data_IF_263165543100
#
_entry.id   IF_263165543100
#
_cell.length_a   1.000
_cell.length_b   1.000
_cell.length_c   1.000
_cell.angle_alpha   90.00
_cell.angle_beta   90.00
_cell.angle_gamma   90.00
#
_symmetry.space_group_name_H-M   'P 1'
#
loop_
_entity.id
_entity.type
_entity.pdbx_description
1 polymer ?
#
# COMPACT_ATOMS: atom_id res chain seq x y z
N UNK A 1 -20.16 5.86 9.17
CA UNK A 1 -19.31 4.74 8.81
C UNK A 1 -18.42 4.86 8.19
N UNK A 2 -17.37 4.56 8.29
CA UNK A 2 -16.32 5.18 7.49
C UNK A 2 -16.20 3.91 5.66
N UNK A 3 -16.91 3.12 5.61
CA UNK A 3 -16.89 1.87 5.05
C UNK A 3 -18.01 3.09 3.79
N UNK A 4 -19.41 3.16 4.21
CA UNK A 4 -19.79 4.26 3.54
C UNK A 4 -19.28 5.41 2.92
N UNK A 5 -18.56 6.44 3.55
CA UNK A 5 -18.30 7.30 2.96
C UNK A 5 -16.76 7.29 2.09
N UNK A 6 -16.13 6.05 1.87
CA UNK A 6 -15.30 5.71 0.73
C UNK A 6 -15.76 5.20 -0.56
N UNK A 7 -17.10 4.62 -0.79
CA UNK A 7 -17.77 4.15 -1.51
C UNK A 7 -18.76 5.14 -2.14
N UNK A 8 -18.94 6.77 -1.55
CA UNK A 8 -19.38 7.53 -2.39
C UNK A 8 -18.88 8.44 -2.82
N UNK A 9 -17.75 8.47 -2.65
CA UNK A 9 -16.84 9.50 -2.78
C UNK A 9 -16.13 9.14 -4.41
N UNK A 10 -16.85 9.74 -5.01
CA UNK A 10 -15.74 9.61 -6.49
C UNK A 10 -14.80 10.04 -5.99
N UNK A 11 -13.84 8.95 -6.10
CA UNK A 11 -12.39 8.73 -6.36
C UNK A 11 -12.15 9.35 -7.40
N UNK A 12 -11.10 10.82 -7.28
CA UNK A 12 -10.64 10.87 -8.72
C UNK A 12 -9.71 9.76 -9.06
N UNK A 13 -10.10 9.67 -10.48
CA UNK A 13 -9.41 8.53 -11.56
C UNK A 13 -7.80 8.52 -11.66
N UNK A 14 -7.28 9.74 -10.90
CA UNK A 14 -5.77 9.99 -10.45
C UNK A 14 -5.15 8.41 -10.25
N UNK A 15 -5.77 7.56 -9.35
CA UNK A 15 -5.11 6.70 -8.64
C UNK A 15 -5.12 5.37 -9.55
N UNK A 16 -5.01 5.52 -10.82
CA UNK A 16 -4.35 4.53 -12.04
C UNK A 16 -3.06 4.50 -12.25
N UNK A 17 -2.10 4.87 -11.28
CA UNK A 17 -0.69 4.87 -11.16
C UNK A 17 -0.65 3.96 -10.05
N UNK A 18 -1.03 2.59 -9.85
CA UNK A 18 -0.72 1.20 -9.46
C UNK A 18 -0.04 0.74 -11.04
N UNK A 19 1.52 0.94 -10.77
CA UNK A 19 2.14 0.47 -11.86
C UNK A 19 2.11 -1.40 -11.62
N UNK A 20 1.35 -2.08 -11.71
CA UNK A 20 1.15 -3.49 -11.78
C UNK A 20 2.12 -3.55 -12.83
N UNK A 21 3.36 -4.01 -12.26
CA UNK A 21 4.36 -5.23 -12.60
C UNK A 21 3.73 -6.16 -13.24
N UNK A 22 2.89 -6.65 -13.69
CA UNK A 22 2.73 -7.96 -14.12
C UNK A 22 3.92 -8.37 -14.62
N UNK A 23 3.88 -9.39 -13.54
CA UNK A 23 5.20 -10.45 -13.88
C UNK A 23 4.42 -12.28 -13.75
N UNK A 24 5.42 -12.86 -14.55
CA UNK A 24 5.03 -14.56 -14.16
C UNK A 24 5.75 -15.06 -13.14
N UNK A 25 4.42 -15.77 -12.79
CA UNK A 25 4.77 -15.93 -11.26
C UNK A 25 3.63 -16.95 -10.92
N UNK A 26 3.53 -17.86 -9.63
CA UNK A 26 3.02 -18.38 -8.70
C UNK A 26 1.80 -17.95 -8.34
N UNK A 27 0.82 -17.04 -9.15
CA UNK A 27 -0.32 -15.79 -8.39
C UNK A 27 -1.90 -17.08 -9.34
N UNK A 28 -3.01 -16.27 -9.02
CA UNK A 28 -3.93 -17.00 -9.06
C UNK A 28 -4.51 -16.25 -10.62
N UNK A 29 -3.89 -15.32 -10.82
CA UNK A 29 -4.48 -14.15 -12.44
C UNK A 29 -3.47 -15.01 -13.68
N UNK A 30 -4.78 -14.88 -14.65
CA UNK A 30 -3.72 -15.57 -15.75
C UNK A 30 -3.24 -14.19 -16.27
N UNK A 31 -1.40 -14.68 -16.97
CA UNK A 31 -0.79 -14.08 -17.47
C UNK A 31 -0.68 -13.72 -18.98
N UNK A 32 -0.29 -14.84 -19.15
CA UNK A 32 0.31 -15.17 -20.62
C UNK A 32 0.01 -16.72 -21.15
N UNK A 33 -0.17 -16.78 -22.30
CA UNK A 33 -0.11 -18.33 -22.44
C UNK A 33 0.97 -18.68 -23.26
N UNK A 34 2.45 -19.28 -22.86
CA UNK A 34 3.87 -19.91 -23.69
C UNK A 34 3.68 -21.33 -23.97
N UNK A 35 4.69 -21.24 -25.18
CA UNK A 35 4.78 -22.76 -24.88
C UNK A 35 5.76 -23.94 -23.89
N UNK A 36 5.30 -24.77 -23.56
CA UNK A 36 5.70 -25.69 -22.84
C UNK A 36 7.21 -25.94 -22.84
N UNK A 37 8.01 -25.71 -21.12
CA UNK A 37 9.34 -26.46 -21.33
C UNK A 37 9.09 -27.45 -20.46
N UNK A 38 10.64 -28.46 -20.75
CA UNK A 38 10.55 -29.72 -19.85
C UNK A 38 10.88 -29.26 -18.48
N UNK A 39 9.92 -29.39 -17.37
CA UNK A 39 10.16 -28.99 -16.21
C UNK A 39 8.74 -28.23 -15.98
N UNK A 40 7.97 -27.82 -16.49
CA UNK A 40 6.62 -26.75 -16.27
C UNK A 40 5.63 -28.17 -15.63
N UNK A 41 5.01 -27.79 -14.04
CA UNK A 41 3.80 -28.76 -14.24
C UNK A 41 2.92 -29.13 -14.87
N UNK A 42 2.56 -30.18 -15.09
CA UNK A 42 1.62 -30.74 -16.23
C UNK A 42 -0.19 -29.76 -15.79
N UNK A 43 -0.10 -29.95 -14.46
CA UNK A 43 -1.13 -29.29 -14.17
C UNK A 43 -1.67 -27.38 -14.84
N UNK A 44 -0.76 -27.22 -15.59
CA UNK A 44 -0.31 -25.62 -15.96
C UNK A 44 -0.80 -25.32 -17.29
N UNK A 45 -0.45 -27.12 -17.76
CA UNK A 45 -0.77 -27.15 -19.46
C UNK A 45 -2.33 -26.72 -19.82
N UNK A 46 -2.76 -26.02 -21.06
CA UNK A 46 -3.61 -25.57 -21.66
C UNK A 46 -4.12 -26.58 -22.72
N UNK A 47 -4.78 -27.66 -21.90
CA UNK A 47 -5.53 -28.26 -22.97
C UNK A 47 -6.08 -27.81 -24.06
N UNK A 48 -7.57 -27.05 -23.88
CA UNK A 48 -8.13 -26.46 -24.79
C UNK A 48 -6.99 -25.72 -25.83
N UNK A 49 -6.06 -25.48 -25.49
CA UNK A 49 -4.86 -24.59 -26.67
C UNK A 49 -4.42 -26.01 -27.39
N UNK A 50 -3.82 -26.98 -26.93
CA UNK A 50 -3.28 -27.87 -27.04
C UNK A 50 -4.12 -28.17 -28.21
N UNK A 51 -5.20 -28.54 -28.04
CA UNK A 51 -5.89 -29.21 -28.68
C UNK A 51 -6.53 -28.64 -30.37
N UNK A 52 -6.55 -27.07 -30.39
CA UNK A 52 -6.13 -25.87 -31.42
C UNK A 52 -4.88 -25.92 -32.21
N UNK A 53 -4.17 -26.15 -31.58
CA UNK A 53 -3.02 -25.54 -31.78
C UNK A 53 -1.91 -26.28 -32.21
N UNK A 54 -1.78 -27.76 -31.81
CA UNK A 54 -0.92 -28.84 -31.77
C UNK A 54 -0.05 -28.80 -31.30
N UNK A 55 0.72 -27.83 -30.08
CA UNK A 55 1.43 -27.38 -29.43
C UNK A 55 1.41 -26.92 -28.05
N UNK A 56 1.87 -27.73 -26.84
CA UNK A 56 1.61 -27.95 -25.85
C UNK A 56 1.88 -26.52 -24.91
N UNK A 57 0.90 -26.00 -24.58
CA UNK A 57 0.84 -24.61 -24.12
C UNK A 57 0.38 -24.68 -22.40
N UNK A 58 1.36 -23.65 -21.56
CA UNK A 58 1.13 -23.70 -20.32
C UNK A 58 0.48 -22.20 -20.00
N UNK A 59 -0.52 -21.89 -19.00
CA UNK A 59 -1.48 -21.04 -18.75
C UNK A 59 0.07 -20.41 -17.75
N UNK A 60 0.38 -19.49 -17.90
CA UNK A 60 1.24 -18.31 -16.94
C UNK A 60 0.38 -17.53 -16.28
N UNK A 61 0.80 -17.77 -15.03
CA UNK A 61 0.27 -16.89 -14.00
C UNK A 61 0.64 -15.63 -13.53
N UNK A 62 0.02 -14.67 -12.93
CA UNK A 62 0.67 -13.08 -13.02
C UNK A 62 1.13 -13.85 -11.16
N UNK A 63 2.35 -13.45 -10.65
CA UNK A 63 2.81 -13.19 -9.73
C UNK A 63 1.43 -12.30 -8.52
N UNK A 64 1.40 -13.04 -7.63
CA UNK A 64 0.81 -12.00 -6.49
C UNK A 64 2.01 -11.22 -6.05
N UNK A 65 1.78 -9.91 -6.69
CA UNK A 65 2.60 -9.22 -6.12
C UNK A 65 2.61 -8.23 -4.41
N UNK A 66 3.09 -8.60 -3.90
CA UNK A 66 3.12 -8.51 -2.35
C UNK A 66 3.74 -6.94 -2.81
N UNK A 67 2.78 -5.94 -2.55
CA UNK A 67 3.20 -4.12 -2.28
C UNK A 67 3.93 -4.07 -1.31
N UNK A 68 4.54 -3.20 -1.58
CA UNK A 68 5.51 -2.79 -0.18
C UNK A 68 4.83 -1.08 0.00
N UNK A 69 4.26 -0.88 0.42
CA UNK A 69 3.36 0.51 0.78
C UNK A 69 4.03 1.47 1.86
N UNK A 70 4.16 2.41 2.05
CA UNK A 70 4.50 3.27 3.18
C UNK A 70 3.31 4.39 3.24
N UNK A 71 2.53 4.12 4.14
CA UNK A 71 1.86 5.46 4.88
C UNK A 71 2.58 6.80 5.54
N UNK A 72 2.52 7.72 5.09
CA UNK A 72 3.02 8.65 6.10
C UNK A 72 1.70 9.74 6.32
N UNK A 73 2.11 10.06 7.15
CA UNK A 73 1.03 10.81 8.09
C UNK A 73 1.88 12.42 8.51
N UNK A 74 0.92 13.48 8.18
CA UNK A 74 1.47 14.50 8.86
C UNK A 74 1.11 15.23 10.60
N UNK A 75 2.08 15.04 11.31
CA UNK A 75 1.69 15.22 12.96
C UNK A 75 2.12 16.56 13.39
N UNK A 76 2.36 17.68 12.41
CA UNK A 76 2.68 18.62 12.84
C UNK A 76 1.75 19.53 13.20
N UNK A 77 1.96 20.29 14.23
CA UNK A 77 0.99 21.46 14.81
C UNK A 77 -0.04 22.24 14.28
N UNK A 78 0.35 22.58 13.17
CA UNK A 78 -0.79 23.15 11.69
C UNK A 78 -1.60 21.65 11.13
N UNK A 79 -1.47 20.50 11.57
CA UNK A 79 -2.42 19.76 11.13
C UNK A 79 -4.03 18.97 12.17
N UNK A 80 -3.72 19.86 13.48
CA UNK A 80 -4.81 20.17 14.69
C UNK A 80 -5.66 21.47 14.17
N UNK A 81 -5.64 22.20 13.22
CA UNK A 81 -6.48 23.06 12.80
C UNK A 81 -7.87 22.36 12.75
N UNK A 82 -8.60 22.54 13.42
CA UNK A 82 -10.25 22.49 13.73
C UNK A 82 -10.33 22.01 15.59
N UNK A 83 -11.44 21.53 15.62
CA UNK A 83 -11.96 20.85 16.25
C UNK A 83 -11.49 19.30 16.99
N UNK A 84 -11.50 19.55 18.12
CA UNK A 84 -10.21 17.98 18.67
C UNK A 84 -10.64 17.02 17.48
N UNK A 85 -11.72 16.67 17.94
CA UNK A 85 -12.54 15.22 17.10
C UNK A 85 -12.73 15.51 16.03
N UNK A 86 -12.23 16.69 15.00
CA UNK A 86 -12.57 17.10 13.90
C UNK A 86 -11.52 18.10 13.34
N UNK A 87 -10.31 17.31 13.81
CA UNK A 87 -9.12 18.52 12.70
C UNK A 87 -8.51 17.26 11.81
N UNK A 88 -7.37 17.44 11.02
CA UNK A 88 -6.59 17.24 9.57
C UNK A 88 -6.24 15.83 9.97
N UNK A 89 -5.29 15.69 11.65
CA UNK A 89 -4.90 14.87 11.92
C UNK A 89 -5.31 13.33 12.27
N UNK A 90 -6.52 14.16 12.92
CA UNK A 90 -7.59 13.53 13.60
C UNK A 90 -8.16 12.41 12.05
N UNK A 91 -8.69 12.80 11.14
CA UNK A 91 -8.84 12.41 9.79
C UNK A 91 -7.90 12.06 9.31
N UNK A 92 -6.88 11.93 9.04
CA UNK A 92 -5.66 11.53 8.52
C UNK A 92 -5.21 10.47 9.42
N UNK A 93 -5.09 9.96 10.43
CA UNK A 93 -4.71 8.80 11.26
C UNK A 93 -5.99 7.50 10.71
N UNK A 94 -7.37 8.03 10.93
CA UNK A 94 -8.36 7.12 10.33
C UNK A 94 -8.70 6.68 9.16
N UNK A 95 -8.05 7.62 8.27
CA UNK A 95 -7.65 7.37 6.54
C UNK A 95 -6.37 6.16 6.84
N UNK A 96 -5.10 6.46 7.56
CA UNK A 96 -4.54 5.48 7.63
C UNK A 96 -4.91 4.40 7.92
N UNK A 97 -5.19 3.61 9.02
CA UNK A 97 -5.29 2.69 9.63
C UNK A 97 -6.77 2.47 8.61
N UNK A 98 -7.69 2.60 8.07
CA UNK A 98 -8.20 1.60 7.36
C UNK A 98 -7.69 1.54 5.81
N UNK A 99 -6.64 2.50 5.31
CA UNK A 99 -5.79 1.95 4.32
C UNK A 99 -4.97 0.46 4.94
N UNK A 100 -4.20 0.89 6.10
CA UNK A 100 -3.25 -0.21 6.55
C UNK A 100 -4.08 -1.41 6.22
N UNK A 101 -5.50 -1.48 7.10
CA UNK A 101 -6.62 -3.00 7.09
C UNK A 101 -6.40 -3.18 5.81
N UNK A 102 -6.70 -2.85 4.96
CA UNK A 102 -7.21 -2.95 3.42
C UNK A 102 -5.82 -3.34 2.82
N UNK A 103 -4.65 -2.61 2.63
CA UNK A 103 -3.18 -3.56 1.98
C UNK A 103 -3.05 -4.75 2.99
N UNK A 104 -2.78 -4.58 4.11
CA UNK A 104 -2.65 -5.56 5.10
C UNK A 104 -3.84 -6.98 4.65
N UNK A 105 -4.75 -7.17 4.67
CA UNK A 105 -6.09 -7.95 4.17
C UNK A 105 -5.57 -8.48 2.57
N UNK A 106 -5.12 -8.14 1.98
CA UNK A 106 -4.57 -8.14 0.76
C UNK A 106 -3.29 -9.04 0.57
N UNK A 107 -2.61 -8.85 1.83
CA UNK A 107 -1.33 -9.56 2.19
C UNK A 107 -0.09 -8.94 1.65
N UNK A 108 -0.47 -7.44 1.58
CA UNK A 108 0.70 -6.15 1.06
C UNK A 108 1.50 -6.46 2.11
N UNK A 109 2.60 -5.48 2.27
CA UNK A 109 3.66 -5.01 3.12
C UNK A 109 3.67 -3.75 3.11
N UNK A 110 3.15 -3.13 4.94
CA UNK A 110 2.31 -1.75 5.04
C UNK A 110 3.53 -1.42 5.85
N UNK A 111 4.14 -0.24 5.76
CA UNK A 111 5.26 0.58 7.00
C UNK A 111 4.65 2.01 7.09
N UNK A 112 4.69 2.70 8.04
CA UNK A 112 4.37 3.83 8.62
C UNK A 112 5.16 5.06 8.98
N UNK A 113 5.26 5.60 8.49
CA UNK A 113 5.84 7.23 9.30
C UNK A 113 4.84 8.16 9.50
N UNK A 114 5.18 8.30 10.91
CA UNK A 114 4.20 9.86 11.44
C UNK A 114 5.43 10.91 11.87
N UNK A 115 5.06 12.21 10.85
CA UNK A 115 6.15 12.77 11.06
C UNK A 115 5.70 14.46 11.91
N UNK A 116 6.23 14.67 12.83
CA UNK A 116 5.97 16.32 13.79
C UNK A 116 6.98 16.55 14.34
N UNK A 117 7.10 16.92 15.67
CA UNK A 117 8.20 16.90 16.76
C UNK A 117 8.94 16.17 16.99
N UNK A 118 8.34 14.75 16.97
CA UNK A 118 9.87 13.30 16.44
C UNK A 118 9.32 12.69 15.04
N UNK A 119 9.82 11.87 14.40
CA UNK A 119 10.05 11.14 13.23
C UNK A 119 9.56 9.89 14.13
N UNK A 120 8.13 9.03 14.33
CA UNK A 120 8.10 8.07 14.69
C UNK A 120 7.98 7.18 12.96
N UNK A 121 8.97 5.72 13.32
CA UNK A 121 8.41 4.90 11.73
C UNK A 121 8.47 3.71 12.20
N UNK A 122 7.44 3.03 11.85
CA UNK A 122 7.52 1.56 11.08
C UNK A 122 7.92 0.87 10.34
N UNK A 123 8.69 -0.11 10.68
CA UNK A 123 9.17 -0.81 9.28
C UNK A 123 7.88 -1.63 8.95
N UNK A 124 8.35 -2.00 7.40
CA UNK A 124 7.44 -2.68 6.53
C UNK A 124 7.06 -4.14 7.11
N UNK A 125 6.14 -4.76 7.70
CA UNK A 125 5.49 -5.90 7.70
C UNK A 125 4.52 -6.74 7.36
N UNK A 126 3.68 -7.51 7.43
CA UNK A 126 2.47 -8.30 7.03
C UNK A 126 1.54 -9.07 8.36
N UNK A 127 0.58 -8.81 7.48
CA UNK A 127 -0.22 -9.77 9.00
C UNK A 127 -1.28 -8.68 10.33
N UNK A 128 -1.07 -9.38 10.89
CA UNK A 128 -2.10 -9.04 11.91
C UNK A 128 -1.62 -8.40 13.16
N UNK A 129 -0.08 -8.93 13.25
CA UNK A 129 0.54 -8.39 14.02
C UNK A 129 0.68 -7.34 13.62
N UNK A 130 1.12 -6.67 12.16
CA UNK A 130 1.74 -5.51 11.70
C UNK A 130 0.43 -4.52 12.21
N UNK A 131 -0.44 -4.71 11.66
CA UNK A 131 -1.79 -3.71 11.85
C UNK A 131 -1.94 -3.56 13.03
N UNK A 132 -1.91 -4.45 14.09
CA UNK A 132 -1.57 -4.13 15.67
C UNK A 132 -0.71 -2.72 16.14
N UNK A 133 0.72 -2.91 15.42
CA UNK A 133 1.31 -2.14 16.06
C UNK A 133 1.09 -0.85 15.35
N UNK A 134 0.78 -0.84 13.52
CA UNK A 134 0.44 0.36 13.48
C UNK A 134 -0.81 0.61 14.09
N UNK A 135 -1.89 0.59 14.00
CA UNK A 135 -2.50 1.32 14.88
C UNK A 135 -2.13 1.63 16.20
N UNK A 136 -1.63 1.14 16.74
CA UNK A 136 -1.17 1.22 18.29
C UNK A 136 -0.03 3.06 18.33
N UNK A 137 0.11 3.05 17.20
CA UNK A 137 1.24 3.93 16.38
C UNK A 137 0.70 5.29 16.19
N UNK A 138 -1.04 5.01 15.30
CA UNK A 138 -1.62 6.16 14.72
C UNK A 138 -2.30 6.61 16.28
N UNK A 139 -3.05 5.82 17.25
CA UNK A 139 -3.81 6.11 18.53
C UNK A 139 -2.40 7.11 18.90
N UNK A 140 -1.24 6.57 19.39
CA UNK A 140 -0.27 7.60 19.65
C UNK A 140 0.28 9.02 18.94
N UNK A 141 0.21 8.91 17.67
CA UNK A 141 0.18 10.23 17.25
C UNK A 141 -0.72 11.74 17.39
N UNK A 142 0.43 12.42 17.92
CA UNK A 142 -0.53 13.97 18.55
C UNK A 142 0.32 15.19 17.64
N UNK A 143 -0.41 16.26 17.49
CA UNK A 143 -0.06 17.42 16.68
C UNK A 143 1.17 18.18 17.32
N UNK A 144 2.51 18.18 16.96
CA UNK A 144 3.35 18.72 17.36
C UNK A 144 4.49 19.40 16.81
N UNK A 145 4.96 20.36 16.79
CA UNK A 145 6.58 20.73 15.62
C UNK A 145 5.67 21.34 14.76
N UNK A 146 6.91 22.23 14.10
CA UNK A 146 6.72 22.29 12.36
C UNK A 146 8.04 22.01 11.65
N UNK A 147 8.71 21.09 12.19
CA UNK A 147 9.67 20.15 11.48
C UNK A 147 9.55 21.15 9.58
N UNK A 148 10.41 21.71 8.94
CA UNK A 148 10.62 21.64 7.47
C UNK A 148 10.43 20.45 6.95
N UNK A 149 9.30 20.38 5.39
CA UNK A 149 9.52 19.29 4.83
C UNK A 149 10.70 18.75 4.16
N UNK A 150 11.39 19.40 4.02
CA UNK A 150 12.55 19.07 3.51
C UNK A 150 13.63 17.72 4.75
N UNK A 151 13.83 18.60 5.84
CA UNK A 151 13.96 17.52 7.01
C UNK A 151 13.48 16.23 7.22
N UNK A 152 11.70 16.39 6.86
CA UNK A 152 11.05 15.03 6.61
C UNK A 152 11.65 14.14 5.91
N UNK A 153 11.65 14.52 4.65
CA UNK A 153 11.91 13.65 3.47
C UNK A 153 13.50 13.77 3.48
N UNK A 154 14.34 14.25 4.06
CA UNK A 154 15.95 13.51 4.27
C UNK A 154 15.56 12.29 5.50
N UNK A 155 15.26 12.65 6.15
CA UNK A 155 14.72 11.60 7.27
C UNK A 155 14.20 10.22 6.60
N UNK A 156 13.03 10.65 5.95
CA UNK A 156 12.20 9.15 5.15
C UNK A 156 12.77 8.44 4.24
N UNK A 157 13.33 9.29 3.45
CA UNK A 157 14.38 8.58 2.08
C UNK A 157 15.04 7.09 2.21
N UNK A 158 16.07 7.01 3.47
CA UNK A 158 16.60 5.87 3.50
C UNK A 158 15.41 4.74 3.92
N UNK A 159 14.41 4.87 4.29
CA UNK A 159 13.73 3.88 4.80
C UNK A 159 12.61 3.44 3.98
N UNK A 160 12.64 4.23 2.30
CA UNK A 160 11.96 3.71 1.33
C UNK A 160 12.62 3.15 0.42
N UNK A 161 12.56 1.84 -0.39
CA UNK A 161 12.72 1.07 -1.55
C UNK A 161 12.33 1.87 -2.72
N UNK A 162 13.35 1.72 -3.51
CA UNK A 162 13.49 2.34 -4.77
C UNK A 162 11.64 1.61 -5.08
N UNK A 163 10.58 2.02 -5.38
CA UNK A 163 9.23 1.53 -6.55
C UNK A 163 8.33 0.77 -5.49
N UNK A 164 8.27 1.43 -4.25
CA UNK A 164 7.81 1.34 -2.99
C UNK A 164 6.21 2.74 -3.19
N UNK A 165 5.14 2.31 -3.20
CA UNK A 165 3.87 3.45 -3.32
C UNK A 165 3.72 3.78 -1.52
N UNK A 166 3.99 4.66 -2.33
CA UNK A 166 3.88 6.12 -0.78
C UNK A 166 2.66 6.87 -0.84
N UNK A 167 1.79 6.49 0.53
CA UNK A 167 0.68 7.65 0.15
C UNK A 167 0.44 8.65 1.55
N UNK A 168 1.02 10.30 1.22
CA UNK A 168 1.05 11.18 1.95
C UNK A 168 -0.02 11.23 2.52
N UNK A 169 -0.70 11.65 3.68
CA UNK A 169 -1.86 11.79 4.35
C UNK A 169 -1.55 13.27 5.20
N UNK A 170 -1.78 14.37 5.13
CA UNK A 170 -1.70 16.37 4.79
C UNK A 170 -2.70 16.95 4.46
N UNK A 171 -2.44 17.79 5.55
CA UNK A 171 -3.28 18.81 4.70
C UNK A 171 -2.27 19.94 3.73
N UNK A 172 -1.41 20.33 3.62
CA UNK A 172 -0.83 20.34 2.60
C UNK A 172 -0.14 22.19 3.00
N UNK A 173 -0.29 22.65 4.55
CA UNK A 173 -0.56 23.96 4.62
C UNK A 173 0.85 23.40 5.32
N UNK A 174 1.83 25.26 4.84
CA UNK A 174 3.32 25.05 5.13
C UNK A 174 3.11 26.09 6.30
#
# INVERSE_FOLDING_TARGET
>A
DLKDAFVKSKVPKIFTGAVNIRQPGPGSEFYNLREYVPGDPMKSINWSAYARMGKMMVNERERDAVSDIILIIDSRAVSETGPVSRNSLVYGTRAAASLAQFFLSRRDSVGLVVYGDEIVSVDRDTGKKQLYVLLTKLAGAMARGNPPLQVVTNRIMPHINKGSPIIVLSNLED
#
